data_IF_750040995267
#
_entry.id   IF_750040995267
#
_cell.length_a   1.000
_cell.length_b   1.000
_cell.length_c   1.000
_cell.angle_alpha   90.00
_cell.angle_beta   90.00
_cell.angle_gamma   90.00
#
_symmetry.space_group_name_H-M   'P 1'
#
loop_
_entity.id
_entity.type
_entity.pdbx_description
1 polymer ?
#
# COMPACT_ATOMS: atom_id res chain seq x y z
N UNK A 1 -1.99 4.29 33.76
CA UNK A 1 -1.65 4.31 32.15
C UNK A 1 -2.83 3.77 31.91
N UNK A 2 -4.15 3.96 30.74
CA UNK A 2 -5.43 3.15 30.39
C UNK A 2 -4.92 2.12 29.02
N UNK A 3 -5.33 0.99 29.26
CA UNK A 3 -5.52 0.01 28.52
C UNK A 3 -5.85 0.08 27.29
N UNK A 4 -6.06 1.36 26.81
CA UNK A 4 -6.28 1.87 25.42
C UNK A 4 -5.02 2.90 24.90
N UNK A 5 -4.16 3.36 25.55
CA UNK A 5 -3.07 3.75 25.43
C UNK A 5 -1.68 2.75 25.27
N UNK A 6 -1.77 1.63 25.78
CA UNK A 6 -0.73 0.52 25.38
C UNK A 6 -1.05 -0.46 24.37
N UNK A 7 -2.60 -0.38 23.46
CA UNK A 7 -3.01 -0.93 22.51
C UNK A 7 -2.33 -0.03 21.23
N UNK A 8 -2.72 0.76 21.44
CA UNK A 8 -2.35 1.97 20.30
C UNK A 8 -0.82 2.35 20.24
N UNK A 9 0.13 2.20 21.22
CA UNK A 9 1.39 1.91 20.82
C UNK A 9 2.13 0.83 20.37
N UNK A 10 1.24 -0.07 20.87
CA UNK A 10 1.58 -1.56 20.33
C UNK A 10 0.99 -1.76 18.54
N UNK A 11 -0.24 -0.91 18.67
CA UNK A 11 -0.12 -0.98 16.84
C UNK A 11 0.58 0.01 16.27
N UNK A 12 0.77 0.97 16.83
CA UNK A 12 2.05 1.97 15.97
C UNK A 12 3.71 1.18 15.70
N UNK A 13 3.87 0.66 16.55
CA UNK A 13 4.75 -0.20 16.56
C UNK A 13 4.73 -1.53 15.75
N UNK A 14 3.72 -2.51 15.81
CA UNK A 14 3.49 -3.28 14.92
C UNK A 14 3.51 -3.20 13.41
N UNK A 15 2.98 -1.67 13.01
CA UNK A 15 2.78 -0.93 11.97
C UNK A 15 4.31 -0.45 11.74
N UNK A 16 4.55 -0.49 12.58
CA UNK A 16 6.85 0.28 12.31
C UNK A 16 7.43 -1.01 12.63
N UNK A 17 7.01 -2.09 12.26
CA UNK A 17 7.73 -3.51 13.15
C UNK A 17 7.68 -4.49 11.42
N UNK A 18 6.07 -4.02 11.11
CA UNK A 18 5.84 -4.43 9.65
C UNK A 18 6.16 -3.86 8.71
N UNK A 19 6.43 -2.89 8.54
CA UNK A 19 7.79 -2.33 7.73
C UNK A 19 8.84 -2.38 7.67
N UNK A 20 9.21 -2.04 8.53
CA UNK A 20 10.61 -2.86 9.18
C UNK A 20 11.22 -4.51 8.70
N UNK A 21 10.04 -5.64 8.84
CA UNK A 21 10.41 -6.92 8.87
C UNK A 21 10.16 -7.16 7.31
N UNK A 22 9.29 -6.58 6.81
CA UNK A 22 9.27 -6.39 5.39
C UNK A 22 10.36 -5.86 4.50
N UNK A 23 10.98 -5.12 5.36
CA UNK A 23 12.49 -4.50 4.48
C UNK A 23 13.23 -5.50 4.55
N UNK A 24 13.19 -6.42 6.10
CA UNK A 24 14.27 -7.17 6.42
C UNK A 24 14.37 -8.61 6.04
N UNK A 25 13.37 -8.96 5.53
CA UNK A 25 12.68 -10.55 4.88
C UNK A 25 13.52 -10.32 2.90
N UNK A 26 13.49 -8.90 3.01
CA UNK A 26 14.24 -8.89 1.23
C UNK A 26 15.57 -9.60 1.04
N UNK A 27 16.19 -9.78 2.32
CA UNK A 27 17.22 -10.41 1.82
C UNK A 27 17.66 -11.89 2.19
N UNK A 28 16.68 -12.29 2.51
CA UNK A 28 17.06 -13.52 2.97
C UNK A 28 16.34 -14.74 2.16
N UNK A 29 16.39 -14.83 1.18
CA UNK A 29 15.74 -16.19 0.11
C UNK A 29 16.34 -17.17 0.19
N UNK A 30 16.01 -18.21 0.68
CA UNK A 30 16.87 -19.75 0.76
C UNK A 30 17.17 -19.74 -1.22
N UNK A 31 17.99 -19.86 -1.52
CA UNK A 31 18.76 -20.56 -3.34
C UNK A 31 18.15 -22.08 -3.21
N UNK A 32 16.50 -22.65 -3.76
CA UNK A 32 16.45 -23.72 -4.00
C UNK A 32 16.83 -23.95 -5.08
N UNK A 33 18.06 -25.15 -5.53
CA UNK A 33 18.70 -25.87 -7.01
C UNK A 33 17.31 -26.42 -7.41
N UNK A 34 16.96 -25.82 -8.91
CA UNK A 34 16.12 -26.83 -10.13
C UNK A 34 16.38 -28.17 -9.70
N UNK A 35 15.94 -28.82 -9.19
CA UNK A 35 15.88 -30.68 -9.72
C UNK A 35 14.89 -30.76 -10.97
N UNK A 36 15.33 -31.59 -12.43
CA UNK A 36 14.57 -31.77 -13.47
C UNK A 36 13.58 -32.59 -13.00
N UNK A 37 11.84 -31.93 -12.76
CA UNK A 37 10.82 -32.85 -12.90
C UNK A 37 9.80 -33.09 -14.06
N UNK A 38 10.40 -34.14 -14.60
CA UNK A 38 9.29 -34.55 -16.16
C UNK A 38 7.93 -34.76 -15.75
N UNK A 39 7.60 -33.79 -16.51
CA UNK A 39 6.19 -33.99 -16.26
C UNK A 39 5.53 -35.54 -16.88
N UNK A 40 4.46 -36.02 -16.62
CA UNK A 40 3.84 -37.21 -17.06
C UNK A 40 3.26 -36.24 -18.10
N UNK A 41 2.71 -36.71 -19.61
CA UNK A 41 1.72 -36.62 -20.47
C UNK A 41 0.44 -37.22 -20.49
N UNK A 42 -0.38 -36.40 -19.44
CA UNK A 42 -2.35 -36.44 -19.52
C UNK A 42 -2.49 -36.61 -21.05
N UNK A 43 -3.42 -37.48 -20.93
CA UNK A 43 -4.09 -38.07 -22.03
C UNK A 43 -5.24 -37.06 -22.87
N UNK A 44 -5.02 -37.31 -24.09
CA UNK A 44 -6.22 -36.19 -24.71
C UNK A 44 -7.59 -36.19 -24.19
N UNK A 45 -8.13 -35.36 -23.45
CA UNK A 45 -9.65 -35.35 -23.38
C UNK A 45 -10.75 -35.44 -24.61
N UNK A 46 -11.60 -35.74 -24.91
CA UNK A 46 -12.47 -35.98 -25.82
C UNK A 46 -13.70 -34.54 -25.79
N UNK A 47 -13.62 -34.27 -27.29
CA UNK A 47 -14.92 -32.78 -27.57
C UNK A 47 -16.18 -32.99 -27.00
N UNK A 48 -16.40 -32.53 -25.52
CA UNK A 48 -17.89 -32.73 -24.72
C UNK A 48 -18.47 -31.49 -24.73
N UNK A 49 -19.97 -31.99 -25.30
CA UNK A 49 -20.71 -30.51 -25.12
C UNK A 49 -20.39 -29.15 -24.36
N UNK A 50 -20.13 -27.93 -25.16
CA UNK A 50 -19.90 -26.53 -24.56
C UNK A 50 -21.00 -26.43 -24.02
N UNK A 51 -21.51 -26.69 -22.59
CA UNK A 51 -21.91 -26.06 -21.72
C UNK A 51 -20.84 -24.57 -21.48
N UNK A 52 -20.85 -23.51 -21.10
CA UNK A 52 -19.56 -22.84 -20.50
C UNK A 52 -19.43 -23.41 -18.83
N UNK A 53 -18.19 -24.31 -18.76
CA UNK A 53 -18.22 -25.03 -17.62
C UNK A 53 -18.20 -23.34 -16.96
N UNK A 54 -18.88 -23.96 -15.47
CA UNK A 54 -18.48 -22.93 -14.70
C UNK A 54 -17.12 -22.76 -14.11
N UNK A 55 -16.28 -21.98 -14.41
CA UNK A 55 -15.17 -21.15 -14.15
C UNK A 55 -14.60 -21.50 -12.25
N UNK A 56 -13.75 -22.52 -12.26
CA UNK A 56 -13.81 -22.39 -10.66
C UNK A 56 -13.61 -21.64 -10.06
N UNK A 57 -13.25 -20.44 -10.36
CA UNK A 57 -13.42 -19.14 -9.95
C UNK A 57 -14.93 -18.94 -9.51
N UNK A 58 -15.88 -19.29 -10.11
CA UNK A 58 -17.18 -18.54 -9.53
C UNK A 58 -17.57 -19.09 -8.03
N UNK A 59 -16.64 -20.24 -7.62
CA UNK A 59 -16.76 -20.91 -6.16
C UNK A 59 -16.75 -19.70 -5.13
N UNK A 60 -15.60 -19.00 -5.74
CA UNK A 60 -14.58 -17.71 -4.77
C UNK A 60 -16.15 -16.70 -4.30
N UNK A 61 -17.18 -16.97 -4.76
CA UNK A 61 -18.40 -15.66 -4.26
C UNK A 61 -19.44 -16.45 -3.35
N UNK A 62 -19.36 -17.91 -3.44
CA UNK A 62 -20.16 -18.73 -2.48
C UNK A 62 -20.51 -19.02 -1.32
N UNK A 63 -21.13 -17.89 -0.48
CA UNK A 63 -21.29 -18.04 0.92
C UNK A 63 -21.54 -19.11 1.53
N UNK A 64 -21.75 -20.46 0.75
CA UNK A 64 -22.06 -21.05 1.67
C UNK A 64 -20.43 -22.29 1.69
N UNK A 65 -19.54 -21.53 1.27
CA UNK A 65 -18.16 -22.45 1.28
C UNK A 65 -17.34 -21.82 2.68
N UNK A 66 -16.51 -22.68 3.02
CA UNK A 66 -16.18 -22.11 4.36
C UNK A 66 -14.99 -20.76 3.78
N UNK A 67 -14.58 -20.30 4.45
CA UNK A 67 -13.22 -18.91 4.32
C UNK A 67 -12.09 -19.87 3.69
N UNK A 68 -11.87 -20.75 4.66
CA UNK A 68 -10.38 -21.30 4.12
C UNK A 68 -10.58 -22.06 2.74
N UNK A 69 -11.66 -22.44 2.18
CA UNK A 69 -12.18 -23.38 1.25
C UNK A 69 -11.59 -22.45 0.11
N UNK A 70 -12.29 -21.14 0.49
CA UNK A 70 -12.08 -20.12 -0.89
C UNK A 70 -10.76 -19.69 -0.61
N UNK A 71 -10.13 -19.52 0.41
CA UNK A 71 -8.83 -18.97 0.31
C UNK A 71 -7.28 -19.90 -0.55
N UNK A 72 -8.06 -21.69 -0.54
CA UNK A 72 -7.21 -22.81 -1.33
C UNK A 72 -7.47 -22.48 -2.68
N UNK A 73 -9.04 -22.05 -3.04
CA UNK A 73 -9.09 -21.67 -4.54
C UNK A 73 -8.41 -20.94 -5.07
N UNK A 74 -8.77 -19.38 -4.36
CA UNK A 74 -7.82 -18.40 -4.29
C UNK A 74 -6.46 -18.14 -4.58
N UNK A 75 -5.48 -19.48 -3.63
CA UNK A 75 -4.59 -19.38 -4.31
C UNK A 75 -4.00 -20.17 -5.19
N UNK A 76 -4.64 -21.03 -6.16
CA UNK A 76 -4.65 -22.15 -7.23
C UNK A 76 -4.67 -20.93 -8.31
N UNK A 77 -4.96 -19.12 -8.10
CA UNK A 77 -4.98 -18.84 -9.23
C UNK A 77 -3.50 -18.44 -9.82
N UNK A 78 -3.37 -19.01 -11.11
CA UNK A 78 -1.71 -19.11 -11.31
C UNK A 78 -2.03 -19.37 -12.94
N UNK A 79 -0.47 -19.10 -13.69
CA UNK A 79 -0.68 -19.66 -15.18
C UNK A 79 -1.71 -19.18 -16.25
N UNK A 80 -1.88 -18.95 -17.41
CA UNK A 80 -2.42 -17.88 -18.44
C UNK A 80 -4.17 -18.46 -18.13
N UNK A 81 -4.93 -17.34 -18.08
CA UNK A 81 -5.96 -17.44 -17.33
C UNK A 81 -6.62 -17.09 -19.19
N UNK A 82 -7.78 -17.81 -19.26
CA UNK A 82 -8.62 -17.79 -20.14
C UNK A 82 -9.26 -16.31 -20.13
N UNK A 83 -10.03 -15.33 -20.85
CA UNK A 83 -10.95 -14.53 -21.05
C UNK A 83 -11.98 -14.60 -19.90
N UNK A 84 -12.27 -15.77 -19.72
CA UNK A 84 -13.69 -16.60 -19.04
C UNK A 84 -13.16 -16.74 -17.59
N UNK A 85 -11.90 -17.21 -17.36
CA UNK A 85 -11.39 -17.03 -15.87
C UNK A 85 -10.87 -15.59 -15.46
N UNK A 86 -10.55 -14.63 -16.35
CA UNK A 86 -10.06 -12.84 -15.71
C UNK A 86 -11.51 -12.69 -15.74
N UNK A 87 -12.63 -12.86 -16.28
CA UNK A 87 -13.72 -12.28 -16.34
C UNK A 87 -14.63 -12.61 -14.79
N UNK A 88 -14.49 -13.63 -14.30
CA UNK A 88 -14.91 -14.46 -13.05
C UNK A 88 -14.25 -13.95 -12.11
N UNK A 89 -12.94 -13.58 -12.23
CA UNK A 89 -11.67 -13.11 -11.18
C UNK A 89 -12.42 -11.69 -10.56
N UNK A 90 -12.62 -11.29 -11.88
CA UNK A 90 -13.53 -9.52 -11.93
C UNK A 90 -14.46 -9.27 -11.36
N UNK A 91 -15.47 -10.31 -11.57
CA UNK A 91 -16.71 -10.40 -11.18
C UNK A 91 -16.51 -10.91 -9.33
N UNK A 92 -15.35 -11.39 -9.38
CA UNK A 92 -15.62 -11.37 -7.68
C UNK A 92 -15.03 -10.63 -6.98
N UNK A 93 -13.84 -9.90 -7.59
CA UNK A 93 -13.62 -8.52 -7.17
C UNK A 93 -14.73 -8.02 -7.20
N UNK A 94 -15.74 -7.67 -7.93
CA UNK A 94 -17.00 -7.28 -7.72
C UNK A 94 -18.07 -7.55 -6.64
N UNK A 95 -17.81 -8.74 -5.73
CA UNK A 95 -18.72 -9.23 -5.16
C UNK A 95 -18.94 -8.60 -3.96
N UNK A 96 -20.39 -8.22 -3.11
CA UNK A 96 -20.52 -7.67 -2.10
C UNK A 96 -21.17 -9.09 -1.11
N UNK A 97 -20.44 -9.34 -0.04
CA UNK A 97 -20.25 -10.70 0.47
C UNK A 97 -22.05 -10.20 1.44
N UNK A 98 -22.65 -11.35 1.85
CA UNK A 98 -23.65 -11.12 2.66
C UNK A 98 -22.98 -10.48 4.32
N UNK A 99 -24.17 -9.84 5.04
CA UNK A 99 -24.03 -9.05 6.09
C UNK A 99 -23.61 -10.24 6.80
N UNK A 100 -22.49 -9.53 7.91
CA UNK A 100 -21.51 -10.30 8.58
C UNK A 100 -20.48 -11.64 7.97
N UNK A 101 -20.60 -11.53 6.80
CA UNK A 101 -19.34 -12.00 5.87
C UNK A 101 -18.63 -11.42 5.61
N UNK A 102 -18.01 -10.01 6.01
CA UNK A 102 -17.51 -8.73 5.12
C UNK A 102 -15.76 -9.48 5.64
N UNK A 103 -15.47 -9.60 6.56
CA UNK A 103 -14.18 -9.54 7.04
C UNK A 103 -13.69 -11.04 6.85
N UNK A 104 -14.12 -11.95 6.44
CA UNK A 104 -13.63 -13.25 5.72
C UNK A 104 -13.50 -12.93 4.44
N UNK A 105 -14.36 -11.76 3.45
CA UNK A 105 -14.23 -11.40 2.09
C UNK A 105 -13.31 -11.28 1.73
N UNK A 106 -12.77 -9.97 3.00
CA UNK A 106 -11.65 -9.09 2.54
C UNK A 106 -10.61 -9.76 2.36
N UNK A 107 -10.39 -10.84 3.55
CA UNK A 107 -8.98 -12.03 3.32
C UNK A 107 -8.96 -12.48 1.59
N UNK A 108 -9.81 -13.01 1.26
CA UNK A 108 -10.28 -13.22 -0.14
C UNK A 108 -10.15 -12.66 -0.74
N UNK A 109 -10.62 -11.54 -0.96
CA UNK A 109 -10.17 -10.54 -2.00
C UNK A 109 -8.69 -10.10 -1.68
N UNK A 110 -8.01 -9.76 -0.96
CA UNK A 110 -6.95 -9.29 -0.96
C UNK A 110 -5.76 -10.59 -1.45
N UNK A 111 -6.44 -11.64 -1.10
CA UNK A 111 -5.71 -13.14 -1.68
C UNK A 111 -5.48 -13.19 -3.29
N UNK A 112 -7.30 -12.83 -3.96
CA UNK A 112 -7.41 -12.61 -5.20
C UNK A 112 -6.77 -11.33 -5.94
N UNK A 113 -6.45 -10.02 -5.36
CA UNK A 113 -5.58 -9.52 -6.16
C UNK A 113 -4.07 -9.33 -5.99
N UNK A 114 -3.82 -10.15 -4.81
CA UNK A 114 -2.10 -10.13 -4.97
C UNK A 114 -1.72 -11.65 -5.61
N UNK A 115 -2.49 -12.96 -6.02
CA UNK A 115 -2.65 -13.99 -6.96
C UNK A 115 -2.16 -13.42 -8.41
N UNK A 116 -3.09 -12.53 -8.72
CA UNK A 116 -3.58 -11.75 -9.98
C UNK A 116 -2.27 -10.68 -10.20
N UNK A 117 -2.05 -9.87 -9.30
CA UNK A 117 -0.70 -9.27 -9.25
C UNK A 117 0.68 -10.16 -9.78
N UNK A 118 1.00 -11.11 -8.97
CA UNK A 118 2.06 -11.84 -8.75
C UNK A 118 2.32 -12.42 -10.12
N UNK A 119 0.74 -13.02 -10.37
CA UNK A 119 1.06 -14.06 -12.01
C UNK A 119 1.17 -13.46 -13.23
N UNK A 120 0.88 -11.89 -13.03
CA UNK A 120 0.57 -10.68 -14.27
C UNK A 120 -0.50 -10.85 -14.82
N UNK A 121 -1.76 -11.50 -14.37
CA UNK A 121 -2.62 -12.25 -15.28
C UNK A 121 -3.79 -10.99 -15.14
N UNK A 122 -3.81 -10.96 -16.51
CA UNK A 122 -4.69 -9.77 -16.96
C UNK A 122 -4.16 -8.29 -16.73
N UNK A 123 -2.98 -8.33 -17.11
CA UNK A 123 -2.08 -6.95 -16.20
C UNK A 123 -3.22 -5.94 -16.51
N UNK A 124 -2.41 -5.02 -17.41
CA UNK A 124 -4.00 -4.19 -18.21
C UNK A 124 -5.27 -3.65 -17.87
N UNK A 125 -6.14 -4.62 -17.98
CA UNK A 125 -7.26 -4.55 -17.32
C UNK A 125 -7.24 -5.04 -16.01
N UNK A 126 -6.34 -5.71 -15.21
CA UNK A 126 -6.31 -6.05 -13.84
C UNK A 126 -6.45 -4.54 -13.31
N UNK A 127 -5.53 -3.60 -13.84
CA UNK A 127 -4.56 -2.31 -13.34
C UNK A 127 -5.99 -1.07 -13.53
N UNK A 128 -6.11 -1.32 -14.39
CA UNK A 128 -7.77 -0.97 -14.66
C UNK A 128 -8.50 -0.78 -13.54
N UNK A 129 -9.05 -2.01 -13.49
CA UNK A 129 -10.03 -2.68 -12.13
C UNK A 129 -10.14 -1.69 -11.15
N UNK A 130 -8.39 -1.94 -10.47
CA UNK A 130 -8.12 -1.91 -9.18
C UNK A 130 -8.25 -0.14 -9.21
N UNK A 131 -8.30 0.73 -10.68
CA UNK A 131 -8.40 2.20 -10.69
C UNK A 131 -9.63 2.56 -10.13
N UNK A 132 -10.87 1.19 -10.93
CA UNK A 132 -12.28 1.60 -10.62
C UNK A 132 -12.84 1.18 -9.22
N UNK A 133 -11.93 0.14 -8.72
CA UNK A 133 -12.30 0.02 -6.99
C UNK A 133 -11.71 1.11 -6.24
N UNK A 134 -10.41 1.93 -6.50
CA UNK A 134 -10.18 2.90 -5.50
C UNK A 134 -11.00 4.14 -5.82
N UNK A 135 -11.71 4.50 -6.64
CA UNK A 135 -12.51 5.86 -7.49
C UNK A 135 -13.91 5.37 -6.71
N UNK A 136 -14.56 4.18 -6.63
CA UNK A 136 -16.13 3.73 -6.28
C UNK A 136 -15.75 3.99 -4.57
N UNK A 137 -16.62 5.31 -3.99
CA UNK A 137 -17.07 5.77 -3.01
C UNK A 137 -18.32 4.61 -2.39
N UNK A 138 -18.72 3.89 -3.36
CA UNK A 138 -19.64 2.56 -2.63
C UNK A 138 -19.23 1.83 -2.06
N UNK A 139 -17.48 1.63 -2.15
CA UNK A 139 -16.82 0.44 -1.74
C UNK A 139 -16.24 0.99 -0.43
N UNK A 140 -15.96 -0.29 0.50
CA UNK A 140 -15.72 -0.20 1.80
C UNK A 140 -14.04 0.48 1.57
N UNK A 141 -13.53 0.95 2.85
CA UNK A 141 -12.46 1.55 2.84
C UNK A 141 -11.27 0.53 2.72
N UNK A 142 -11.64 -0.61 3.75
CA UNK A 142 -10.44 -1.54 3.26
C UNK A 142 -10.47 -2.50 1.67
N UNK A 143 -11.44 -2.21 1.15
CA UNK A 143 -11.41 -2.69 -0.05
C UNK A 143 -10.27 -1.45 -0.94
N UNK A 144 -10.78 -0.60 -0.81
CA UNK A 144 -10.24 0.33 -1.66
C UNK A 144 -9.07 0.78 -1.53
N UNK A 145 -8.63 0.26 0.36
CA UNK A 145 -7.13 0.50 0.71
C UNK A 145 -6.41 -0.47 -0.17
N UNK A 146 -6.83 -2.39 -0.01
CA UNK A 146 -5.77 -3.40 -0.56
C UNK A 146 -5.67 -2.41 -2.20
N UNK A 147 -6.81 -1.86 -3.07
CA UNK A 147 -6.79 -1.73 -4.26
C UNK A 147 -5.38 -0.53 -4.64
N UNK A 148 -5.63 0.34 -3.22
CA UNK A 148 -4.04 1.23 -3.49
C UNK A 148 -3.00 0.53 -3.46
N UNK A 149 -2.81 -0.72 -2.78
CA UNK A 149 -1.92 -1.26 -2.26
C UNK A 149 -1.24 -2.12 -3.46
N UNK A 150 -2.21 -2.87 -3.61
CA UNK A 150 -1.90 -4.16 -5.60
C UNK A 150 -1.78 -3.16 -6.41
N UNK A 151 -2.20 -1.50 -6.74
CA UNK A 151 -2.13 -0.71 -7.72
C UNK A 151 -0.63 -0.26 -7.79
N UNK A 152 -0.18 0.27 -6.66
CA UNK A 152 0.80 0.51 -5.81
C UNK A 152 2.09 -0.63 -6.62
N UNK A 153 2.11 -1.21 -6.13
CA UNK A 153 2.91 -2.97 -6.29
C UNK A 153 2.61 -3.11 -8.10
N UNK A 154 1.65 -2.96 -8.41
CA UNK A 154 1.50 -3.23 -10.02
C UNK A 154 2.52 -2.25 -10.77
N UNK A 155 2.59 -0.83 -10.47
CA UNK A 155 3.05 0.18 -10.83
C UNK A 155 4.47 0.14 -10.73
N UNK A 156 4.97 -0.55 -9.59
CA UNK A 156 6.56 -0.39 -9.40
C UNK A 156 7.11 -1.68 -10.07
N UNK A 157 8.36 -1.12 -10.60
CA UNK A 157 8.97 -1.89 -11.77
C UNK A 157 10.03 -2.41 -10.82
N UNK A 158 9.96 -3.97 -11.91
CA UNK A 158 10.83 -4.75 -10.88
C UNK A 158 10.98 -6.00 -9.53
N UNK A 159 9.47 -5.26 -9.44
CA UNK A 159 9.29 -6.09 -8.29
C UNK A 159 9.13 -7.97 -8.33
N UNK A 160 10.01 -8.40 -7.35
CA UNK A 160 10.79 -9.54 -7.25
C UNK A 160 9.43 -10.51 -7.60
N UNK A 161 8.14 -9.86 -6.85
CA UNK A 161 7.68 -10.96 -6.87
C UNK A 161 6.55 -10.88 -7.57
N UNK A 162 6.61 -10.06 -8.86
CA UNK A 162 5.71 -9.89 -10.04
C UNK A 162 6.32 -10.75 -10.78
N UNK A 163 5.76 -11.73 -11.47
CA UNK A 163 5.84 -11.87 -13.45
C UNK A 163 6.24 -10.72 -14.17
N UNK A 164 7.46 -10.48 -14.63
CA UNK A 164 8.21 -9.48 -15.21
C UNK A 164 7.04 -9.24 -16.85
N UNK A 165 6.31 -8.38 -16.39
CA UNK A 165 5.30 -7.90 -17.68
C UNK A 165 5.87 -6.69 -17.94
N UNK A 166 5.29 -6.34 -19.72
CA UNK A 166 5.69 -4.98 -19.93
C UNK A 166 4.37 -3.91 -19.61
N UNK A 167 4.67 -2.78 -18.94
CA UNK A 167 3.51 -2.02 -18.74
C UNK A 167 3.00 -0.67 -19.78
N UNK A 168 1.82 -0.64 -20.14
CA UNK A 168 1.64 0.56 -20.92
C UNK A 168 1.90 1.71 -20.07
N UNK A 169 2.75 2.49 -20.29
CA UNK A 169 2.89 3.89 -19.74
C UNK A 169 1.44 4.93 -19.69
N UNK A 170 0.33 4.91 -20.59
CA UNK A 170 -0.47 5.51 -20.29
C UNK A 170 -1.39 5.40 -19.55
N UNK A 171 -1.33 3.78 -19.27
CA UNK A 171 -1.94 3.15 -17.75
C UNK A 171 -1.22 3.63 -16.70
N UNK A 172 0.07 3.69 -16.75
CA UNK A 172 0.40 3.55 -15.54
C UNK A 172 0.26 5.28 -15.38
N UNK A 173 0.53 6.12 -16.29
CA UNK A 173 -0.50 7.86 -15.90
C UNK A 173 -1.38 7.61 -15.43
N UNK A 174 -2.50 6.95 -15.65
CA UNK A 174 -3.68 6.79 -15.25
C UNK A 174 -4.04 6.42 -13.72
N UNK A 175 -3.06 5.11 -13.30
CA UNK A 175 -3.10 4.80 -12.67
C UNK A 175 -2.85 5.59 -11.26
N UNK A 176 -1.55 6.62 -11.53
CA UNK A 176 -0.78 7.55 -10.56
C UNK A 176 -2.11 8.59 -10.40
N UNK A 177 -2.85 8.48 -11.88
CA UNK A 177 -3.78 9.86 -11.57
C UNK A 177 -4.62 9.11 -10.68
N UNK A 178 -5.55 7.82 -10.60
CA UNK A 178 -6.27 7.18 -9.53
C UNK A 178 -5.77 7.83 -7.73
N UNK A 179 -4.61 6.91 -7.47
CA UNK A 179 -4.02 7.31 -6.24
C UNK A 179 -4.18 8.90 -5.93
N UNK A 180 -3.40 9.66 -6.45
CA UNK A 180 -3.59 11.18 -6.55
C UNK A 180 -5.19 11.71 -6.19
N UNK A 181 -6.30 11.14 -7.04
CA UNK A 181 -7.37 11.00 -6.92
C UNK A 181 -7.86 10.84 -5.18
N UNK A 182 -7.29 9.75 -4.75
CA UNK A 182 -7.45 9.02 -3.68
C UNK A 182 -7.06 9.86 -2.48
N UNK A 183 -6.16 10.40 -2.50
CA UNK A 183 -5.58 11.39 -1.92
C UNK A 183 -6.34 12.69 -1.46
N UNK A 184 -6.98 13.59 -2.41
CA UNK A 184 -7.59 14.28 -2.92
C UNK A 184 -9.00 14.48 -2.12
N UNK A 185 -9.68 13.34 -2.80
CA UNK A 185 -11.54 13.19 -2.27
C UNK A 185 -11.40 12.61 -0.69
N UNK A 186 -10.82 12.11 -0.17
CA UNK A 186 -10.72 11.14 0.78
C UNK A 186 -10.16 12.12 2.00
N UNK A 187 -9.24 13.40 1.92
CA UNK A 187 -8.75 14.66 2.64
C UNK A 187 -9.73 14.94 3.33
N UNK A 188 -11.03 15.24 2.64
CA UNK A 188 -12.93 15.65 3.17
C UNK A 188 -13.03 14.81 3.83
N UNK A 189 -13.19 13.40 3.44
CA UNK A 189 -14.17 12.36 4.17
C UNK A 189 -13.62 11.77 5.37
N UNK A 190 -12.35 12.47 6.22
CA UNK A 190 -11.88 11.63 7.15
C UNK A 190 -11.68 10.19 7.44
N UNK A 191 -11.10 9.74 5.98
CA UNK A 191 -11.09 8.35 6.05
C UNK A 191 -9.51 7.53 6.10
N UNK A 192 -8.90 6.66 6.22
CA UNK A 192 -7.77 6.37 6.36
C UNK A 192 -7.11 6.38 5.13
N UNK A 193 -7.83 6.07 3.92
CA UNK A 193 -7.86 6.28 2.16
C UNK A 193 -6.59 7.29 1.82
N UNK A 194 -6.73 8.78 2.28
CA UNK A 194 -5.19 9.35 1.76
C UNK A 194 -3.90 8.91 2.38
N UNK A 195 -3.98 8.10 3.54
CA UNK A 195 -2.56 7.99 4.62
C UNK A 195 -2.06 6.81 3.43
N UNK A 196 -2.68 5.49 3.41
CA UNK A 196 -2.51 4.67 2.40
C UNK A 196 -2.03 5.03 1.22
N UNK A 197 -2.84 5.82 0.47
CA UNK A 197 -2.58 6.53 -1.03
C UNK A 197 -1.22 7.51 -1.24
N UNK A 198 -0.70 7.57 0.01
CA UNK A 198 0.28 8.92 0.09
C UNK A 198 1.22 7.92 0.27
N UNK A 199 1.54 7.01 1.23
CA UNK A 199 2.45 5.92 1.36
C UNK A 199 2.69 4.80 0.09
N UNK A 200 2.01 5.14 -0.32
CA UNK A 200 1.82 3.95 -1.59
C UNK A 200 2.39 5.26 -2.72
N UNK A 201 2.09 6.25 -3.19
CA UNK A 201 2.75 6.89 -4.08
C UNK A 201 4.36 7.16 -3.43
N UNK A 202 4.94 7.14 -1.77
CA UNK A 202 6.26 7.12 -1.64
C UNK A 202 7.07 6.09 -1.97
N UNK A 203 6.40 5.33 -1.64
CA UNK A 203 7.08 4.39 -2.08
C UNK A 203 7.68 3.32 -3.65
N UNK A 204 6.29 3.92 -4.41
CA UNK A 204 6.82 3.78 -5.99
C UNK A 204 7.89 5.50 -6.67
N UNK A 205 7.82 5.91 -5.93
CA UNK A 205 8.56 7.56 -6.41
C UNK A 205 9.74 7.10 -6.64
N UNK A 206 10.44 6.29 -5.97
CA UNK A 206 11.83 6.50 -5.99
C UNK A 206 12.11 5.56 -7.85
N UNK A 207 10.95 5.01 -8.43
CA UNK A 207 11.29 4.01 -9.33
C UNK A 207 10.67 4.60 -10.56
N UNK A 208 10.26 5.84 -10.55
CA UNK A 208 9.64 6.34 -11.60
C UNK A 208 10.40 7.63 -12.41
N UNK A 209 10.04 7.84 -13.64
CA UNK A 209 10.37 8.90 -13.98
C UNK A 209 10.55 9.98 -13.26
N UNK A 210 11.64 10.44 -12.71
CA UNK A 210 11.55 12.09 -12.36
C UNK A 210 10.80 13.47 -12.55
N UNK A 211 10.32 13.50 -13.61
CA UNK A 211 9.47 14.23 -14.19
C UNK A 211 7.99 14.18 -13.91
N UNK A 212 7.58 12.63 -13.63
CA UNK A 212 6.21 12.51 -13.51
C UNK A 212 6.09 12.54 -12.15
N UNK A 213 6.93 12.50 -11.42
CA UNK A 213 6.92 11.90 -10.10
C UNK A 213 6.80 13.57 -9.21
N UNK A 214 7.46 14.37 -10.00
CA UNK A 214 7.59 16.06 -9.44
C UNK A 214 5.98 16.29 -10.01
N UNK A 215 5.46 15.94 -11.33
CA UNK A 215 4.55 16.29 -11.73
C UNK A 215 3.03 16.11 -11.10
N UNK A 216 3.10 14.85 -9.95
CA UNK A 216 2.22 14.14 -9.28
C UNK A 216 2.83 14.95 -7.93
N UNK A 217 3.57 15.37 -7.32
CA UNK A 217 3.74 15.79 -5.96
C UNK A 217 2.96 17.52 -5.72
N UNK A 218 3.51 17.74 -6.90
CA UNK A 218 3.32 19.30 -7.72
C UNK A 218 2.05 19.38 -7.13
N UNK A 219 0.99 18.86 -7.95
CA UNK A 219 -0.53 18.56 -8.16
C UNK A 219 -1.34 18.21 -6.80
N UNK A 220 -0.26 17.48 -6.03
CA UNK A 220 -0.89 17.49 -4.72
C UNK A 220 -0.65 18.30 -3.31
N UNK A 221 0.23 19.59 -3.84
CA UNK A 221 1.28 20.53 -2.98
C UNK A 221 -0.21 21.31 -1.97
N UNK A 222 -1.07 21.83 -2.37
CA UNK A 222 -2.25 22.31 -2.01
C UNK A 222 -2.86 21.42 -0.72
N UNK A 223 -2.95 20.11 -1.30
CA UNK A 223 -3.67 19.38 0.17
C UNK A 223 -2.73 18.79 1.04
N UNK A 224 -1.27 18.59 0.70
CA UNK A 224 -0.38 18.35 1.29
C UNK A 224 -0.37 19.70 2.42
N UNK A 225 -0.22 20.59 1.87
CA UNK A 225 0.10 21.59 2.97
C UNK A 225 -0.83 21.96 3.96
N UNK A 226 -2.18 21.69 4.08
CA UNK A 226 -3.46 22.14 4.97
C UNK A 226 -3.18 20.37 5.73
N UNK A 227 -3.05 19.54 5.25
CA UNK A 227 -2.94 18.16 5.77
C UNK A 227 -1.80 18.47 7.22
N UNK A 228 -0.03 18.55 6.86
CA UNK A 228 0.97 18.75 7.27
C UNK A 228 0.49 19.65 8.10
N UNK A 229 -0.12 20.70 7.86
CA UNK A 229 0.18 21.86 8.96
C UNK A 229 -1.32 21.61 10.30
N UNK A 230 -2.19 20.82 9.91
CA UNK A 230 -3.47 20.44 10.39
C UNK A 230 -4.70 21.43 10.07
N UNK A 231 -4.71 22.38 9.01
CA UNK A 231 -5.87 23.11 9.26
C UNK A 231 -6.92 22.74 7.85
N UNK A 232 -6.60 21.34 7.52
CA UNK A 232 -7.55 20.55 6.77
C UNK A 232 -7.85 19.69 7.57
N UNK A 233 -9.02 19.38 8.21
CA UNK A 233 -9.39 18.46 9.03
C UNK A 233 -8.60 16.58 8.76
N UNK A 234 -8.82 15.88 8.90
CA UNK A 234 -8.24 14.60 8.49
C UNK A 234 -7.76 13.65 9.84
N UNK A 235 -8.22 12.02 9.44
CA UNK A 235 -7.65 11.10 10.61
C UNK A 235 -6.21 11.46 11.10
N UNK A 236 -5.58 11.06 12.67
CA UNK A 236 -4.40 11.60 12.56
C UNK A 236 -3.56 11.04 12.12
N UNK A 237 -3.84 9.22 11.65
CA UNK A 237 -3.37 8.47 11.20
C UNK A 237 -2.56 9.19 9.47
N UNK A 238 -3.87 9.63 8.92
CA UNK A 238 -3.30 10.19 7.52
C UNK A 238 -2.42 11.38 7.72
N UNK A 239 -2.72 12.34 8.89
CA UNK A 239 -1.76 12.93 9.03
C UNK A 239 -0.16 12.94 9.28
N UNK A 240 0.19 11.45 9.61
CA UNK A 240 0.93 10.73 10.28
C UNK A 240 1.87 10.54 9.03
N UNK A 241 1.02 10.29 8.36
CA UNK A 241 1.07 8.98 6.94
C UNK A 241 1.86 10.39 6.21
N UNK A 242 1.11 11.46 5.65
CA UNK A 242 1.60 12.91 4.91
C UNK A 242 2.84 13.12 5.58
N UNK A 243 3.33 13.13 6.64
CA UNK A 243 4.52 13.72 7.11
C UNK A 243 5.75 13.05 6.77
N UNK A 244 5.21 11.31 6.91
CA UNK A 244 6.19 10.09 6.60
C UNK A 244 6.03 10.17 4.86
N UNK A 245 5.33 10.26 4.07
CA UNK A 245 5.72 10.17 2.58
C UNK A 245 6.30 11.17 2.57
N UNK A 246 5.66 12.71 2.79
CA UNK A 246 7.13 13.78 1.96
C UNK A 246 8.65 13.94 2.40
N UNK A 247 8.64 13.37 3.58
CA UNK A 247 9.98 13.37 4.13
C UNK A 247 10.43 12.10 3.26
N UNK A 248 9.97 11.28 2.96
CA UNK A 248 10.73 9.65 2.40
C UNK A 248 10.99 9.87 0.89
N UNK A 249 10.37 10.85 0.44
CA UNK A 249 10.72 11.57 -0.81
C UNK A 249 11.50 12.60 -0.71
N UNK A 250 11.64 13.25 0.21
CA UNK A 250 12.90 14.68 0.84
C UNK A 250 11.87 15.78 0.03
N UNK A 251 10.47 16.00 -0.01
CA UNK A 251 9.95 16.84 -0.55
C UNK A 251 10.15 18.62 -0.05
N UNK A 252 11.20 18.93 -0.44
CA UNK A 252 11.60 20.17 -0.05
C UNK A 252 10.78 21.52 1.07
N UNK A 253 9.78 21.93 -0.16
CA UNK A 253 8.66 22.60 0.33
C UNK A 253 7.85 22.23 1.99
N UNK A 254 8.14 21.10 1.97
CA UNK A 254 7.07 20.72 4.01
C UNK A 254 8.28 21.12 5.13
N UNK A 255 9.52 20.82 4.33
CA UNK A 255 10.46 20.44 5.92
C UNK A 255 10.29 21.67 6.88
N UNK A 256 10.09 23.20 6.38
CA UNK A 256 9.89 24.45 7.51
C UNK A 256 8.76 23.49 8.49
N UNK A 257 7.58 23.65 7.89
CA UNK A 257 6.55 22.74 8.79
C UNK A 257 6.77 21.95 9.71
N UNK A 258 7.19 20.56 9.14
CA UNK A 258 8.37 19.41 9.62
C UNK A 258 9.22 19.91 10.72
N UNK A 259 9.78 21.10 10.58
CA UNK A 259 10.76 21.43 11.63
C UNK A 259 9.99 22.11 12.93
N UNK A 260 8.83 22.68 12.74
CA UNK A 260 7.84 23.56 13.61
C UNK A 260 7.08 22.25 14.39
N UNK A 261 6.49 21.45 13.86
CA UNK A 261 6.38 19.94 14.50
C UNK A 261 6.95 19.49 15.40
N UNK A 262 8.36 18.99 14.99
CA UNK A 262 9.25 17.95 15.43
C UNK A 262 9.73 19.29 16.91
N UNK A 263 9.88 20.81 17.13
CA UNK A 263 9.78 21.30 17.93
C UNK A 263 8.86 21.86 18.78
N UNK A 264 7.47 21.35 18.50
CA UNK A 264 6.48 21.94 19.31
C UNK A 264 6.32 21.24 20.19
N UNK A 265 5.96 21.51 21.49
CA UNK A 265 5.90 20.67 22.38
C UNK A 265 4.47 20.32 22.59
N UNK A 266 3.57 21.33 22.51
CA UNK A 266 2.43 21.47 22.38
C UNK A 266 1.67 20.32 20.98
N UNK A 267 2.50 19.96 20.08
CA UNK A 267 1.80 19.07 19.22
C UNK A 267 1.48 17.84 20.02
N UNK A 268 0.63 17.15 18.64
CA UNK A 268 0.60 15.76 19.31
C UNK A 268 1.46 14.71 19.23
N UNK A 269 1.33 14.02 20.20
CA UNK A 269 2.67 13.10 20.75
C UNK A 269 3.00 12.41 19.38
N UNK A 270 2.09 11.77 18.35
CA UNK A 270 2.40 10.81 17.45
C UNK A 270 2.59 12.42 16.21
N UNK A 271 2.44 13.10 16.25
CA UNK A 271 2.82 14.30 15.25
C UNK A 271 3.74 15.07 15.38
N UNK A 272 4.30 15.02 16.35
CA UNK A 272 5.85 15.68 17.14
C UNK A 272 6.88 13.78 16.86
N UNK A 273 6.51 13.01 17.15
CA UNK A 273 7.33 11.63 17.36
C UNK A 273 7.81 11.66 15.31
N UNK A 274 6.96 11.63 14.70
CA UNK A 274 6.96 11.95 13.30
C UNK A 274 7.51 12.23 12.53
N UNK A 275 7.37 13.92 12.67
CA UNK A 275 8.17 15.05 12.63
C UNK A 275 9.89 14.52 12.45
N UNK A 276 9.95 14.25 14.12
CA UNK A 276 11.31 14.37 14.81
C UNK A 276 12.27 13.04 13.73
N UNK A 277 11.36 11.87 13.97
CA UNK A 277 11.88 11.00 12.74
C UNK A 277 12.18 11.73 11.05
N UNK A 278 11.51 11.91 10.61
CA UNK A 278 11.60 12.63 9.45
C UNK A 278 12.26 13.86 8.95
N UNK A 279 12.98 14.22 9.74
CA UNK A 279 13.94 15.04 10.08
C UNK A 279 14.99 14.13 9.41
N UNK A 280 15.45 13.05 9.94
CA UNK A 280 16.84 12.06 9.14
C UNK A 280 16.95 11.87 7.82
N UNK A 281 15.78 12.26 6.98
CA UNK A 281 15.26 12.38 5.79
C UNK A 281 15.61 13.47 4.82
N UNK A 282 15.50 14.42 5.11
CA UNK A 282 16.04 15.78 4.67
C UNK A 282 17.74 16.07 4.86
N UNK A 283 18.23 14.74 6.19
CA UNK A 283 19.58 15.18 6.06
C UNK A 283 20.31 16.81 6.08
N UNK A 284 19.56 17.85 6.40
CA UNK A 284 19.72 19.60 7.02
C UNK A 284 20.59 19.22 8.17
N UNK A 285 21.80 19.72 8.06
CA UNK A 285 22.55 19.91 9.19
C UNK A 285 22.18 21.02 10.38
N UNK A 286 21.16 22.05 9.72
CA UNK A 286 20.48 22.52 10.47
C UNK A 286 19.76 21.84 11.92
N UNK A 287 19.23 20.94 11.01
CA UNK A 287 18.26 20.22 12.54
C UNK A 287 18.81 19.17 13.37
N UNK A 288 20.65 19.33 13.60
CA UNK A 288 21.49 18.59 14.64
C UNK A 288 21.30 18.93 15.37
N UNK A 289 21.00 20.24 16.02
CA UNK A 289 21.28 20.63 17.48
C UNK A 289 19.92 20.37 18.09
N UNK A 290 18.52 20.24 17.64
CA UNK A 290 17.77 20.12 17.31
C UNK A 290 17.50 18.66 18.29
N UNK A 291 17.95 17.68 17.07
CA UNK A 291 17.90 16.24 17.24
C UNK A 291 18.88 15.94 18.31
N UNK A 292 20.09 16.36 18.51
CA UNK A 292 20.71 16.21 19.86
C UNK A 292 20.36 16.63 21.00
N UNK A 293 19.52 17.95 20.85
CA UNK A 293 18.87 17.85 22.76
C UNK A 293 17.80 16.82 22.28
N UNK A 294 17.15 16.47 21.60
CA UNK A 294 15.82 15.31 21.79
C UNK A 294 16.00 14.79 22.19
N UNK A 295 17.57 13.61 21.41
CA UNK A 295 18.48 12.51 21.73
C UNK A 295 18.82 12.12 23.30
N UNK A 296 19.14 13.55 23.54
CA UNK A 296 19.47 13.43 25.62
C UNK A 296 18.67 13.72 26.44
N UNK A 297 17.11 14.57 25.98
CA UNK A 297 16.41 14.81 26.44
C UNK A 297 15.20 13.81 27.29
N UNK A 298 13.94 14.09 26.59
CA UNK A 298 13.09 13.24 27.12
C UNK A 298 12.89 12.02 26.11
N UNK A 299 12.47 10.94 27.21
CA UNK A 299 12.88 9.41 26.64
C UNK A 299 11.86 9.27 25.32
N UNK A 300 10.83 10.13 25.37
CA UNK A 300 9.87 9.34 24.13
C UNK A 300 9.76 9.79 23.12
N UNK A 301 11.19 10.88 23.11
CA UNK A 301 11.13 11.50 21.61
C UNK A 301 12.80 10.45 21.14
N UNK A 302 13.52 10.05 22.13
CA UNK A 302 14.93 10.08 22.21
C UNK A 302 15.42 9.06 21.33
N UNK A 303 14.33 7.81 20.74
CA UNK A 303 14.96 6.96 19.79
C UNK A 303 14.80 7.48 18.51
N UNK A 304 13.68 7.90 18.31
CA UNK A 304 13.35 8.83 17.21
C UNK A 304 14.17 10.17 16.58
N UNK A 305 14.90 10.51 17.86
CA UNK A 305 15.70 11.87 17.47
C UNK A 305 17.33 10.69 17.02
N UNK A 306 17.73 9.99 17.91
CA UNK A 306 19.00 9.07 17.23
C UNK A 306 19.00 8.37 15.97
N UNK A 307 18.02 7.66 15.76
CA UNK A 307 17.36 7.50 14.39
C UNK A 307 17.58 8.22 13.16
N UNK A 308 17.16 9.60 13.98
CA UNK A 308 16.90 10.68 13.03
C UNK A 308 19.12 11.16 12.76
N UNK A 309 19.31 11.39 13.96
CA UNK A 309 20.73 11.79 13.92
C UNK A 309 21.46 10.52 12.39
N UNK A 310 21.62 9.52 13.03
CA UNK A 310 22.09 8.12 12.34
C UNK A 310 22.26 8.70 11.13
N UNK A 311 20.82 9.24 10.58
CA UNK A 311 20.41 9.20 8.80
C UNK A 311 21.71 10.59 8.17
N UNK A 312 21.80 11.39 9.41
CA UNK A 312 22.64 12.75 8.91
C UNK A 312 24.32 12.52 9.16
N UNK A 313 24.57 11.67 9.75
CA UNK A 313 25.80 11.09 9.54
C UNK A 313 26.56 9.98 8.49
N UNK A 314 25.49 10.13 7.60
CA UNK A 314 25.66 8.46 6.82
C UNK A 314 25.84 8.98 5.80
#
# INVERSE_FOLDING_TARGET
MSRTVTILLAVCLLLAAASATWFLQRDSGPNVRSGDLRSPSSPARPPGNNKPADSPWSRLTTDSLPTHQRLEIARQISGSLSKGDTAALFAAMDHTPRSGGEEDWYVILNEIMEQMRRHGLGSDEYAAKLGEIITDSGRTEVVRDYAIQHLALWIAPGNPDQVPHEKNPALVGQSLSHIATAIRDTAVSNTSIPGTALLALADISPNLPAETITATWSSLEPYLQGIISGETSTQLSTRVSAIQAVSLTAQQPYLPAIRSLAASETADPSIRLSSIASLGFYASPEDQALLETLATGDTRYKYAAQSALGRLTN
#
